data_IF_346782651951
#
_entry.id   IF_346782651951
#
_cell.length_a   1.000
_cell.length_b   1.000
_cell.length_c   1.000
_cell.angle_alpha   90.00
_cell.angle_beta   90.00
_cell.angle_gamma   90.00
#
_symmetry.space_group_name_H-M   'P 1'
#
loop_
_entity.id
_entity.type
_entity.pdbx_description
1 polymer ?
#
# COMPACT_ATOMS: atom_id res chain seq x y z
N UNK A 1 48.55 -4.86 20.40
CA UNK A 1 48.50 -3.44 20.27
C UNK A 1 47.48 -2.31 19.92
N UNK A 2 47.16 -1.25 20.62
CA UNK A 2 45.79 -0.46 20.05
C UNK A 2 46.04 0.01 18.82
N UNK A 3 44.36 -0.09 18.56
CA UNK A 3 44.19 1.16 17.50
C UNK A 3 43.48 1.89 17.88
N UNK A 4 44.09 3.46 17.63
CA UNK A 4 43.56 4.73 17.67
C UNK A 4 43.19 5.25 16.75
N UNK A 5 41.91 5.61 16.55
CA UNK A 5 41.12 6.11 15.34
C UNK A 5 40.32 7.35 15.81
N UNK A 6 41.79 8.18 15.34
CA UNK A 6 41.36 9.72 15.10
C UNK A 6 40.40 10.45 14.59
N UNK A 7 39.04 10.62 14.71
CA UNK A 7 38.15 11.14 13.72
C UNK A 7 38.82 12.86 13.27
N UNK A 8 38.96 13.03 11.84
CA UNK A 8 39.58 13.96 11.32
C UNK A 8 38.32 14.80 10.29
N UNK A 9 37.04 15.58 10.77
CA UNK A 9 36.18 15.85 10.16
C UNK A 9 36.72 17.15 9.97
N UNK A 10 36.80 16.88 8.19
CA UNK A 10 37.89 18.22 7.17
C UNK A 10 36.64 18.92 6.35
N UNK A 11 36.65 20.19 7.14
CA UNK A 11 35.46 21.27 7.02
C UNK A 11 36.36 21.90 5.52
N UNK A 12 37.10 21.14 5.01
CA UNK A 12 37.80 22.13 4.04
C UNK A 12 36.46 22.47 2.47
N UNK A 13 36.43 22.18 2.35
CA UNK A 13 34.72 22.28 1.30
C UNK A 13 34.20 23.53 1.67
N UNK A 14 33.67 24.59 2.89
CA UNK A 14 33.46 25.29 3.46
C UNK A 14 34.06 26.76 2.64
N UNK A 15 35.76 26.88 2.66
CA UNK A 15 36.28 27.89 2.45
C UNK A 15 36.98 27.93 0.89
N UNK A 16 35.96 26.91 0.07
CA UNK A 16 36.91 26.70 -1.47
C UNK A 16 36.10 27.67 -2.19
N UNK A 17 35.31 29.20 -1.35
CA UNK A 17 34.98 29.69 -2.65
C UNK A 17 36.04 31.50 -2.42
N UNK A 18 36.90 31.21 -1.73
CA UNK A 18 37.39 32.96 -1.49
C UNK A 18 38.94 32.85 -2.02
N UNK A 19 39.39 32.07 -2.85
CA UNK A 19 40.64 32.10 -3.28
C UNK A 19 40.46 32.45 -5.16
N UNK A 20 40.48 33.37 -5.31
CA UNK A 20 40.78 33.84 -7.32
C UNK A 20 41.34 35.21 -6.88
N UNK A 21 42.58 35.93 -6.09
CA UNK A 21 42.94 36.44 -6.98
C UNK A 21 44.24 36.87 -6.24
N UNK A 22 45.08 37.28 -7.11
CA UNK A 22 46.44 37.92 -6.65
C UNK A 22 47.68 37.10 -4.99
N UNK A 23 48.81 36.74 -6.05
CA UNK A 23 50.29 36.49 -5.15
C UNK A 23 50.63 37.62 -4.38
N UNK A 24 51.44 37.39 -3.64
CA UNK A 24 52.33 38.39 -2.59
C UNK A 24 52.23 39.47 -1.66
N UNK A 25 53.24 39.24 -0.58
CA UNK A 25 53.60 39.77 0.41
C UNK A 25 53.27 40.45 1.75
N UNK A 26 53.81 39.37 2.41
CA UNK A 26 54.01 40.07 3.80
C UNK A 26 53.96 41.16 3.90
N UNK A 27 53.25 42.33 4.70
CA UNK A 27 53.28 42.84 5.71
C UNK A 27 51.95 43.87 6.42
N UNK A 28 51.84 43.35 7.72
CA UNK A 28 51.21 45.16 8.20
C UNK A 28 49.78 44.91 7.72
N UNK A 29 48.48 44.08 8.18
CA UNK A 29 47.44 44.48 7.78
C UNK A 29 46.80 44.91 8.80
N UNK A 30 47.38 46.25 9.70
CA UNK A 30 45.92 46.49 11.11
C UNK A 30 45.05 47.44 10.08
N UNK A 31 44.65 47.39 8.65
CA UNK A 31 43.61 48.33 7.76
C UNK A 31 42.59 47.33 7.99
N UNK A 32 42.90 46.10 8.00
CA UNK A 32 41.58 44.98 7.73
C UNK A 32 40.99 45.00 8.75
N UNK A 33 41.09 45.12 10.02
CA UNK A 33 40.16 45.11 10.78
C UNK A 33 39.33 46.95 10.93
N UNK A 34 39.57 48.05 10.61
CA UNK A 34 39.10 49.23 10.65
C UNK A 34 37.93 49.27 9.48
N UNK A 35 38.23 48.09 8.18
CA UNK A 35 37.69 47.96 7.25
C UNK A 35 36.05 47.46 7.63
N UNK A 36 36.26 46.13 8.49
CA UNK A 36 35.19 45.16 9.03
C UNK A 36 34.13 45.93 9.90
N UNK A 37 35.06 47.06 10.62
CA UNK A 37 33.72 47.69 11.79
C UNK A 37 33.04 48.47 10.75
N UNK A 38 33.71 49.63 9.45
CA UNK A 38 32.98 50.07 8.94
C UNK A 38 32.25 49.61 7.59
N UNK A 39 32.08 48.22 7.22
CA UNK A 39 31.34 48.04 6.10
C UNK A 39 30.29 46.82 6.88
N UNK A 40 30.15 47.40 8.34
CA UNK A 40 28.97 46.28 8.66
C UNK A 40 28.44 44.86 8.94
N UNK A 41 29.81 44.12 8.79
CA UNK A 41 30.01 42.57 9.10
C UNK A 41 30.01 42.24 10.25
N UNK A 42 30.05 43.29 11.05
CA UNK A 42 29.78 42.43 12.77
C UNK A 42 28.75 42.63 12.87
N UNK A 43 28.23 43.58 12.60
CA UNK A 43 26.14 43.90 12.92
C UNK A 43 25.41 43.14 11.91
N UNK A 44 26.20 42.23 10.98
CA UNK A 44 25.73 41.46 10.12
C UNK A 44 25.52 40.02 10.80
N UNK A 45 26.58 39.85 11.40
CA UNK A 45 26.84 38.85 12.19
C UNK A 45 26.18 38.40 13.33
N UNK A 46 26.25 39.90 14.42
CA UNK A 46 24.82 40.04 15.32
C UNK A 46 23.82 39.93 15.02
N UNK A 47 23.40 40.35 14.09
CA UNK A 47 22.08 40.15 13.40
C UNK A 47 21.62 38.53 13.13
N UNK A 48 22.56 37.94 12.47
CA UNK A 48 22.04 36.53 12.51
C UNK A 48 21.90 35.92 13.84
N UNK A 49 22.63 36.27 14.64
CA UNK A 49 22.88 35.40 15.78
C UNK A 49 21.83 35.75 16.34
N UNK A 50 21.20 37.19 16.40
CA UNK A 50 20.25 37.44 17.23
C UNK A 50 18.94 37.91 16.25
N UNK A 51 19.19 37.96 14.84
CA UNK A 51 17.95 38.15 14.41
C UNK A 51 17.26 36.66 13.70
N UNK A 52 17.52 35.74 14.71
CA UNK A 52 16.64 34.54 14.36
C UNK A 52 15.53 34.79 15.07
N UNK A 53 14.54 35.61 14.78
CA UNK A 53 13.55 36.08 15.23
C UNK A 53 12.56 36.61 14.07
N UNK A 54 11.52 35.90 12.93
CA UNK A 54 10.59 36.98 12.76
C UNK A 54 10.66 37.34 10.80
N UNK A 55 10.86 37.09 10.20
CA UNK A 55 11.07 37.27 8.67
C UNK A 55 11.62 36.30 7.66
N UNK A 56 11.84 35.15 7.40
CA UNK A 56 11.88 34.35 6.74
C UNK A 56 10.63 33.48 6.71
N UNK A 57 9.57 33.51 6.77
CA UNK A 57 8.54 32.67 7.07
C UNK A 57 7.18 32.89 6.40
N UNK A 58 7.47 33.85 4.96
CA UNK A 58 6.44 34.11 4.28
C UNK A 58 5.88 33.56 2.77
N UNK A 59 7.08 32.96 2.45
CA UNK A 59 7.01 31.94 1.40
C UNK A 59 7.30 30.35 1.37
N UNK A 60 7.75 29.82 2.70
CA UNK A 60 7.70 28.61 2.87
C UNK A 60 6.74 28.14 3.52
N UNK A 61 5.68 28.81 4.58
CA UNK A 61 4.23 28.42 4.65
C UNK A 61 3.63 27.82 4.16
N UNK A 62 3.59 28.02 2.88
CA UNK A 62 2.19 27.63 1.75
C UNK A 62 2.74 26.49 1.37
N UNK A 63 4.40 25.99 1.66
CA UNK A 63 4.63 24.49 0.61
C UNK A 63 4.43 23.39 1.99
N UNK A 64 4.55 23.99 3.44
CA UNK A 64 4.35 22.94 4.45
C UNK A 64 3.13 22.65 4.59
N UNK A 65 1.94 23.06 4.34
CA UNK A 65 1.00 23.07 4.46
C UNK A 65 0.34 21.52 3.42
N UNK A 66 0.80 22.00 2.11
CA UNK A 66 0.49 21.04 1.10
C UNK A 66 0.91 19.83 1.27
N UNK A 67 1.76 19.82 1.47
CA UNK A 67 2.66 18.69 1.79
C UNK A 67 2.07 17.77 3.02
N UNK A 68 1.56 18.15 4.11
CA UNK A 68 1.30 17.58 5.39
C UNK A 68 -0.47 16.46 4.55
N UNK A 69 -1.53 17.66 3.80
CA UNK A 69 -2.44 17.24 3.54
C UNK A 69 -1.99 16.15 1.95
N UNK A 70 -1.21 16.12 1.79
CA UNK A 70 -0.63 14.88 0.24
C UNK A 70 -0.27 13.58 1.36
N UNK A 71 0.64 14.06 2.10
CA UNK A 71 0.71 12.71 2.91
C UNK A 71 -0.50 11.93 3.74
N UNK A 72 -0.83 12.44 4.02
CA UNK A 72 -2.53 12.14 4.97
C UNK A 72 -3.59 11.51 3.76
N UNK A 73 -3.77 11.96 2.50
CA UNK A 73 -4.45 11.58 1.53
C UNK A 73 -3.96 10.62 0.72
N UNK A 74 -2.99 10.16 0.78
CA UNK A 74 -1.96 9.14 0.57
C UNK A 74 -2.02 7.98 1.31
N UNK A 75 -1.83 8.26 2.50
CA UNK A 75 -2.27 7.19 3.84
C UNK A 75 -3.61 6.89 3.94
N UNK A 76 -4.31 7.81 4.24
CA UNK A 76 -5.65 6.79 3.56
C UNK A 76 -6.27 6.71 2.43
N UNK A 77 -5.46 6.58 1.00
CA UNK A 77 -5.82 6.11 0.03
C UNK A 77 -5.01 4.19 0.45
N UNK A 78 -3.74 4.44 0.85
CA UNK A 78 -3.77 2.92 1.41
C UNK A 78 -4.35 2.08 2.41
N UNK A 79 -4.83 2.72 3.39
CA UNK A 79 -5.97 1.96 4.36
C UNK A 79 -6.91 1.91 3.63
N UNK A 80 -7.23 2.18 2.69
CA UNK A 80 -8.66 1.97 2.11
C UNK A 80 -8.25 0.32 1.06
N UNK A 81 -7.23 0.61 0.46
CA UNK A 81 -6.25 -0.70 -0.28
C UNK A 81 -6.50 -1.80 0.64
N UNK A 82 -6.04 -1.43 2.19
CA UNK A 82 -5.86 -2.58 3.45
C UNK A 82 -7.36 -3.18 3.39
N UNK A 83 -8.16 -2.36 4.12
CA UNK A 83 -9.73 -2.59 4.04
C UNK A 83 -10.66 -3.33 2.89
N UNK A 84 -10.17 -2.88 1.83
CA UNK A 84 -10.30 -3.40 -0.08
C UNK A 84 -10.19 -5.12 0.09
N UNK A 85 -8.52 -5.23 0.70
CA UNK A 85 -8.26 -6.42 0.46
C UNK A 85 -8.29 -7.14 1.63
N UNK A 86 -8.53 -6.85 2.53
CA UNK A 86 -9.16 -7.51 3.37
C UNK A 86 -10.48 -8.22 3.43
N UNK A 87 -11.39 -7.45 2.88
CA UNK A 87 -12.66 -8.03 2.38
C UNK A 87 -12.52 -8.73 1.28
N UNK A 88 -11.75 -8.44 0.21
CA UNK A 88 -11.29 -9.65 -0.91
C UNK A 88 -10.95 -10.83 -0.42
N UNK A 89 -10.55 -10.95 0.71
CA UNK A 89 -9.04 -12.11 1.11
C UNK A 89 -10.56 -12.95 1.60
N UNK A 90 -11.25 -11.89 2.69
CA UNK A 90 -12.36 -13.04 3.33
C UNK A 90 -13.09 -13.54 2.66
N UNK A 91 -13.78 -12.69 1.84
CA UNK A 91 -14.60 -13.12 0.57
C UNK A 91 -14.46 -14.62 0.05
N UNK A 92 -12.67 -14.63 -0.77
CA UNK A 92 -12.38 -15.61 -0.82
C UNK A 92 -12.04 -16.54 -0.44
N UNK A 93 -11.60 -16.40 0.83
CA UNK A 93 -11.85 -17.34 2.04
C UNK A 93 -12.71 -18.05 2.48
N UNK A 94 -13.76 -17.03 2.49
CA UNK A 94 -15.54 -18.14 2.45
C UNK A 94 -15.93 -18.86 1.54
N UNK A 95 -15.33 -18.82 -0.07
CA UNK A 95 -15.24 -19.53 -0.90
C UNK A 95 -14.37 -20.95 -0.90
N UNK A 96 -13.47 -20.74 -0.96
CA UNK A 96 -12.17 -21.33 -0.06
C UNK A 96 -12.61 -22.70 0.98
N UNK A 97 -13.90 -21.91 2.05
CA UNK A 97 -13.62 -23.02 3.14
C UNK A 97 -14.29 -24.30 2.77
N UNK A 98 -13.80 -25.06 3.28
CA UNK A 98 -13.86 -26.80 3.62
C UNK A 98 -14.44 -27.26 5.07
N UNK A 99 -15.29 -28.33 5.16
CA UNK A 99 -15.93 -28.90 6.40
C UNK A 99 -17.31 -28.06 6.92
N UNK A 100 -16.66 -27.17 8.12
CA UNK A 100 -18.29 -26.91 8.64
C UNK A 100 -18.73 -25.71 8.01
N UNK A 101 -17.79 -24.89 7.28
CA UNK A 101 -18.36 -23.58 6.65
C UNK A 101 -17.89 -23.78 4.96
N UNK A 102 -18.80 -25.21 4.63
CA UNK A 102 -18.63 -25.03 3.02
C UNK A 102 -19.50 -24.97 2.61
N UNK A 103 -19.61 -23.99 1.83
CA UNK A 103 -20.75 -23.32 1.23
C UNK A 103 -21.15 -24.53 -0.37
N UNK A 104 -20.18 -25.23 -0.21
CA UNK A 104 -20.49 -26.25 -1.54
C UNK A 104 -20.47 -27.79 -0.81
N UNK A 105 -20.78 -27.70 0.65
CA UNK A 105 -21.47 -28.57 1.00
C UNK A 105 -23.49 -28.72 0.67
N UNK A 106 -23.01 -30.11 -0.13
CA UNK A 106 -24.37 -30.73 -0.99
C UNK A 106 -25.33 -31.09 0.19
N UNK A 107 -26.53 -30.37 0.03
CA UNK A 107 -27.72 -30.61 1.30
C UNK A 107 -28.68 -31.59 0.68
N UNK A 108 -29.49 -32.21 1.48
CA UNK A 108 -30.36 -33.27 1.31
C UNK A 108 -31.71 -32.02 0.73
N UNK A 109 -32.17 -31.84 -0.43
CA UNK A 109 -33.30 -31.34 -0.72
C UNK A 109 -34.34 -32.75 -0.86
N UNK A 110 -35.50 -32.18 0.07
CA UNK A 110 -36.49 -32.78 -0.23
C UNK A 110 -37.54 -32.32 -0.91
N UNK A 111 -37.85 -32.61 -2.70
CA UNK A 111 -38.84 -32.39 -3.57
C UNK A 111 -39.89 -33.27 -3.52
N UNK A 112 -41.27 -32.44 -3.29
CA UNK A 112 -42.75 -33.25 -3.51
C UNK A 112 -42.90 -33.00 -5.00
N UNK A 113 -42.97 -33.93 -5.83
CA UNK A 113 -43.78 -34.13 -7.48
C UNK A 113 -45.15 -34.01 -6.96
N UNK A 114 -46.11 -33.98 -8.14
CA UNK A 114 -47.36 -33.70 -8.06
C UNK A 114 -48.08 -35.14 -7.71
N UNK A 115 -47.20 -36.23 -7.94
CA UNK A 115 -48.33 -37.37 -7.43
C UNK A 115 -47.70 -37.76 -5.78
N UNK A 116 -47.16 -36.99 -5.28
CA UNK A 116 -47.36 -37.28 -3.80
C UNK A 116 -45.52 -38.09 -3.42
N UNK A 117 -44.74 -38.49 -4.18
CA UNK A 117 -43.40 -38.80 -4.14
C UNK A 117 -42.46 -37.88 -3.60
N UNK A 118 -41.80 -38.31 -2.60
CA UNK A 118 -40.48 -37.18 -2.22
C UNK A 118 -39.21 -38.18 -2.66
N UNK A 119 -38.49 -36.93 -3.64
CA UNK A 119 -37.67 -36.76 -3.83
C UNK A 119 -36.54 -36.47 -3.39
N UNK A 120 -35.50 -37.53 -2.25
CA UNK A 120 -34.48 -36.39 -1.76
C UNK A 120 -33.56 -36.46 -2.59
N UNK A 121 -32.73 -35.23 -3.38
CA UNK A 121 -31.91 -34.95 -4.21
C UNK A 121 -31.17 -33.92 -3.39
N UNK A 122 -29.35 -34.64 -3.89
CA UNK A 122 -28.65 -33.93 -2.73
C UNK A 122 -28.38 -32.77 -3.90
N UNK A 123 -28.27 -31.25 -3.24
CA UNK A 123 -28.35 -30.55 -3.90
C UNK A 123 -27.48 -28.90 -3.50
N UNK A 124 -27.05 -27.84 -4.31
CA UNK A 124 -26.31 -27.02 -3.38
C UNK A 124 -27.36 -25.61 -3.32
N UNK A 125 -27.35 -24.88 -2.35
CA UNK A 125 -27.90 -23.33 -1.95
C UNK A 125 -27.07 -22.67 -3.22
N UNK A 126 -27.82 -22.83 -4.07
CA UNK A 126 -27.22 -21.98 -5.03
C UNK A 126 -27.41 -20.16 -5.04
N UNK A 127 -28.18 -20.55 -3.92
CA UNK A 127 -28.68 -18.59 -3.59
C UNK A 127 -27.63 -18.02 -2.56
N UNK A 128 -27.00 -18.68 -1.77
CA UNK A 128 -25.99 -18.52 -0.97
C UNK A 128 -24.69 -18.54 -1.56
N UNK A 129 -24.46 -19.58 -2.54
CA UNK A 129 -23.44 -19.55 -3.21
C UNK A 129 -23.25 -18.51 -4.17
N UNK A 130 -24.09 -18.05 -4.96
CA UNK A 130 -24.57 -16.17 -5.69
C UNK A 130 -24.27 -15.48 -5.13
N UNK A 131 -24.85 -15.19 -3.52
CA UNK A 131 -24.38 -14.14 -2.90
C UNK A 131 -23.14 -13.99 -2.52
N UNK A 132 -22.26 -15.28 -2.18
CA UNK A 132 -21.04 -15.47 -1.79
C UNK A 132 -20.00 -14.64 -2.83
N UNK A 133 -20.42 -15.43 -4.04
CA UNK A 133 -19.93 -14.94 -5.22
C UNK A 133 -19.66 -13.35 -5.44
N UNK A 134 -21.02 -12.81 -5.40
CA UNK A 134 -21.43 -11.52 -6.16
C UNK A 134 -20.51 -10.52 -5.05
N UNK A 135 -20.61 -10.80 -3.62
CA UNK A 135 -20.20 -9.92 -2.63
C UNK A 135 -18.42 -9.86 -3.26
N UNK A 136 -17.66 -11.25 -3.24
CA UNK A 136 -15.95 -11.62 -3.65
C UNK A 136 -16.32 -10.16 -5.57
N UNK A 137 -16.70 -10.70 -6.00
CA UNK A 137 -16.73 -9.57 -7.00
C UNK A 137 -17.29 -8.21 -6.73
N UNK A 138 -17.99 -8.12 -6.08
CA UNK A 138 -17.82 -6.61 -5.38
C UNK A 138 -16.52 -5.97 -5.17
N UNK A 139 -16.08 -7.12 -3.89
CA UNK A 139 -15.12 -6.72 -2.91
C UNK A 139 -13.15 -6.94 -4.12
N UNK A 140 -13.39 -7.28 -5.18
CA UNK A 140 -12.89 -7.53 -6.49
C UNK A 140 -12.63 -6.35 -6.90
N UNK A 141 -13.17 -5.67 -7.10
CA UNK A 141 -13.85 -4.11 -7.64
C UNK A 141 -13.35 -2.84 -6.92
N UNK A 142 -13.92 -3.43 -5.62
CA UNK A 142 -13.40 -2.47 -4.68
C UNK A 142 -12.00 -2.12 -4.21
N UNK A 143 -11.36 -3.34 -4.55
CA UNK A 143 -9.29 -3.47 -4.57
C UNK A 143 -9.29 -2.32 -5.88
N UNK A 144 -9.52 -3.02 -7.06
CA UNK A 144 -9.04 -1.81 -8.03
C UNK A 144 -9.61 -0.72 -8.31
N UNK A 145 -10.74 -0.22 -7.45
CA UNK A 145 -11.14 1.28 -7.26
C UNK A 145 -10.43 1.96 -5.81
N UNK A 146 -9.78 1.11 -5.24
CA UNK A 146 -9.13 1.82 -4.54
C UNK A 146 -7.57 1.96 -4.24
N UNK A 147 -6.77 1.13 -5.35
CA UNK A 147 -5.59 1.16 -5.94
C UNK A 147 -5.31 2.33 -7.12
N UNK A 148 -6.42 2.66 -7.67
CA UNK A 148 -6.50 3.94 -8.55
C UNK A 148 -5.92 5.04 -7.92
N UNK A 149 -6.39 5.56 -6.10
CA UNK A 149 -5.77 6.29 -5.85
C UNK A 149 -4.23 6.43 -5.48
N UNK A 150 -3.90 5.43 -5.33
CA UNK A 150 -2.39 4.69 -5.20
C UNK A 150 -1.31 5.15 -6.13
N UNK A 151 -0.24 5.76 -6.08
CA UNK A 151 0.93 5.93 -6.98
C UNK A 151 2.10 4.73 -6.26
N UNK A 152 2.12 3.85 -5.60
CA UNK A 152 2.82 2.98 -4.97
C UNK A 152 2.82 2.12 -6.09
N UNK A 153 4.69 1.87 -6.89
CA UNK A 153 4.93 0.69 -7.95
C UNK A 153 4.35 -0.73 -7.06
N UNK A 154 4.69 -0.98 -5.96
CA UNK A 154 4.95 -2.33 -5.34
C UNK A 154 3.27 -2.76 -4.89
N UNK A 155 2.69 -1.56 -4.87
CA UNK A 155 0.70 -1.81 -4.88
C UNK A 155 0.33 -1.75 -5.90
N UNK A 156 0.64 -1.76 -6.74
CA UNK A 156 0.44 -1.72 -8.46
C UNK A 156 0.60 -2.33 -8.96
N UNK A 157 2.01 -3.28 -8.66
CA UNK A 157 3.04 -4.51 -9.51
C UNK A 157 1.90 -5.82 -9.00
N UNK A 158 1.87 -5.78 -7.45
CA UNK A 158 0.89 -6.79 -6.90
C UNK A 158 -0.61 -6.43 -7.42
N UNK A 159 -1.49 -5.30 -7.91
CA UNK A 159 -2.59 -5.62 -7.97
C UNK A 159 -2.61 -5.93 -9.77
N UNK A 160 -1.62 -5.74 -10.47
CA UNK A 160 -1.32 -6.53 -11.95
C UNK A 160 -1.21 -7.52 -11.70
N UNK A 161 -0.53 -8.38 -10.90
CA UNK A 161 -0.39 -9.85 -10.71
C UNK A 161 -1.89 -10.36 -10.49
N UNK A 162 -2.29 -9.39 -9.38
CA UNK A 162 -4.15 -10.32 -9.27
C UNK A 162 -5.12 -10.39 -10.30
N UNK A 163 -4.70 -8.71 -11.47
CA UNK A 163 -5.48 -8.82 -12.65
C UNK A 163 -5.01 -9.99 -13.49
N UNK A 164 -3.49 -10.25 -13.88
CA UNK A 164 -3.03 -11.43 -14.69
C UNK A 164 -3.57 -12.78 -14.42
N UNK A 165 -3.98 -13.10 -13.08
CA UNK A 165 -4.21 -14.18 -12.53
C UNK A 165 -5.87 -14.16 -12.76
N UNK A 166 -6.55 -13.31 -12.94
CA UNK A 166 -7.96 -13.12 -13.61
C UNK A 166 -7.86 -13.37 -14.78
N UNK A 167 -7.52 -12.59 -15.71
CA UNK A 167 -7.21 -12.92 -16.94
C UNK A 167 -7.18 -14.05 -17.20
N UNK A 168 -6.10 -15.03 -16.92
CA UNK A 168 -5.38 -16.22 -17.00
C UNK A 168 -6.51 -17.12 -16.76
N UNK A 169 -7.84 -16.93 -15.86
CA UNK A 169 -8.75 -17.73 -15.50
C UNK A 169 -10.12 -17.24 -16.28
N UNK A 170 -10.37 -16.55 -17.16
CA UNK A 170 -11.32 -15.36 -17.50
C UNK A 170 -12.26 -16.58 -18.59
N UNK A 171 -11.53 -17.55 -19.05
CA UNK A 171 -12.16 -18.44 -19.83
C UNK A 171 -13.30 -19.50 -18.81
N UNK A 172 -12.61 -19.57 -17.44
CA UNK A 172 -13.40 -20.29 -16.69
C UNK A 172 -14.67 -19.99 -15.67
N UNK A 173 -13.92 -18.14 -15.88
CA UNK A 173 -14.88 -17.11 -14.92
C UNK A 173 -16.10 -17.39 -15.87
N UNK A 174 -15.63 -17.25 -16.99
CA UNK A 174 -17.21 -17.09 -18.46
C UNK A 174 -18.18 -17.87 -17.98
N UNK A 175 -17.74 -19.37 -17.95
CA UNK A 175 -18.48 -20.13 -18.15
C UNK A 175 -19.47 -20.12 -16.61
N UNK A 176 -19.50 -19.90 -15.63
CA UNK A 176 -19.83 -19.23 -14.60
C UNK A 176 -20.67 -17.67 -14.63
N UNK A 177 -20.53 -16.79 -15.78
CA UNK A 177 -21.08 -15.96 -15.91
C UNK A 177 -20.71 -14.74 -15.09
N UNK A 178 -19.38 -14.93 -15.25
CA UNK A 178 -18.20 -13.59 -14.67
C UNK A 178 -17.14 -13.42 -15.94
N UNK A 179 -17.26 -12.19 -16.00
CA UNK A 179 -16.85 -11.26 -17.25
C UNK A 179 -15.97 -10.32 -16.62
N UNK A 180 -14.60 -9.98 -16.94
CA UNK A 180 -13.96 -8.93 -16.64
C UNK A 180 -13.52 -8.07 -18.15
N UNK A 181 -13.80 -6.89 -17.50
CA UNK A 181 -14.03 -5.85 -18.02
C UNK A 181 -12.73 -5.05 -18.71
N UNK A 182 -12.62 -3.77 -19.65
CA UNK A 182 -11.73 -3.17 -20.02
C UNK A 182 -11.00 -2.48 -19.00
N UNK A 183 -11.41 -2.18 -17.97
CA UNK A 183 -10.86 -1.18 -17.08
C UNK A 183 -10.76 -2.45 -15.89
N UNK A 184 -10.38 -3.39 -16.12
CA UNK A 184 -9.74 -4.87 -15.05
C UNK A 184 -10.93 -5.26 -13.99
N UNK A 185 -11.96 -4.61 -13.97
CA UNK A 185 -13.06 -4.65 -13.15
C UNK A 185 -13.87 -6.25 -13.68
N UNK A 186 -14.55 -6.63 -12.36
CA UNK A 186 -15.04 -8.11 -12.66
C UNK A 186 -17.08 -7.75 -12.87
N UNK A 187 -17.39 -7.97 -13.51
CA UNK A 187 -18.95 -8.48 -13.92
C UNK A 187 -19.52 -9.81 -13.79
N UNK A 188 -20.87 -10.34 -12.82
CA UNK A 188 -21.53 -10.80 -12.67
C UNK A 188 -22.93 -10.93 -13.21
N UNK A 189 -22.92 -11.71 -14.08
CA UNK A 189 -24.31 -12.13 -14.47
C UNK A 189 -25.05 -13.45 -14.15
N UNK A 190 -26.31 -13.00 -13.59
CA UNK A 190 -27.13 -13.79 -12.37
C UNK A 190 -27.83 -14.79 -12.97
N UNK A 191 -27.95 -15.01 -14.32
CA UNK A 191 -28.96 -15.59 -14.96
C UNK A 191 -28.22 -16.67 -15.64
N UNK A 192 -26.90 -16.12 -16.32
CA UNK A 192 -25.93 -17.16 -16.31
C UNK A 192 -25.53 -18.05 -15.31
N UNK A 193 -25.17 -17.08 -14.32
CA UNK A 193 -24.34 -18.00 -12.86
C UNK A 193 -25.46 -19.13 -12.29
N UNK A 194 -26.99 -18.67 -12.00
CA UNK A 194 -27.97 -19.75 -12.14
C UNK A 194 -28.05 -20.62 -12.72
N UNK A 195 -27.97 -21.24 -13.78
CA UNK A 195 -27.56 -22.11 -15.31
C UNK A 195 -26.38 -22.66 -15.30
N UNK A 196 -25.06 -22.51 -14.61
CA UNK A 196 -23.92 -22.61 -14.39
C UNK A 196 -23.79 -24.08 -13.71
N UNK A 197 -23.01 -24.82 -13.69
CA UNK A 197 -22.74 -26.01 -12.94
C UNK A 197 -22.15 -25.92 -11.30
N UNK A 198 -22.39 -25.80 -10.41
CA UNK A 198 -22.36 -25.69 -8.76
C UNK A 198 -21.03 -26.50 -9.01
N UNK A 199 -20.67 -27.18 -9.58
CA UNK A 199 -19.25 -28.50 -9.26
C UNK A 199 -18.30 -27.25 -10.14
N UNK A 200 -18.35 -27.17 -11.34
CA UNK A 200 -17.71 -25.93 -12.07
C UNK A 200 -17.58 -24.62 -11.07
N UNK A 201 -18.27 -23.70 -10.33
CA UNK A 201 -18.22 -23.01 -9.36
C UNK A 201 -17.36 -23.58 -8.31
N UNK A 202 -17.71 -24.47 -7.61
CA UNK A 202 -16.73 -24.99 -6.71
C UNK A 202 -15.37 -25.48 -7.07
N UNK A 203 -15.18 -26.27 -7.94
CA UNK A 203 -13.43 -26.31 -8.67
C UNK A 203 -12.89 -25.11 -9.23
N UNK A 204 -13.66 -23.82 -9.23
CA UNK A 204 -12.93 -22.47 -9.91
C UNK A 204 -12.83 -22.03 -8.17
N UNK A 205 -13.40 -21.73 -6.90
CA UNK A 205 -13.24 -21.03 -6.20
C UNK A 205 -12.13 -22.24 -4.95
N UNK A 206 -13.03 -23.37 -4.91
CA UNK A 206 -12.58 -24.03 -3.45
C UNK A 206 -11.25 -24.95 -4.29
N UNK A 207 -10.46 -25.46 -3.22
CA UNK A 207 -9.32 -26.22 -3.54
C UNK A 207 -8.07 -25.52 -3.75
N UNK A 208 -6.71 -26.32 -3.75
CA UNK A 208 -5.47 -26.05 -3.46
C UNK A 208 -5.06 -25.56 -5.27
N UNK A 209 -4.52 -24.44 -5.68
CA UNK A 209 -4.59 -23.67 -6.62
C UNK A 209 -5.40 -23.47 -7.41
N UNK A 210 -6.72 -23.12 -6.91
CA UNK A 210 -8.29 -22.85 -6.92
C UNK A 210 -7.75 -21.35 -7.69
N UNK A 211 -8.57 -20.58 -8.51
CA UNK A 211 -8.62 -19.51 -8.51
C UNK A 211 -9.14 -18.34 -7.19
N UNK A 212 -9.92 -18.68 -6.47
CA UNK A 212 -10.30 -18.31 -5.49
C UNK A 212 -8.99 -18.69 -4.03
N UNK A 213 -8.23 -19.32 -4.32
CA UNK A 213 -6.81 -19.84 -3.30
C UNK A 213 -5.99 -18.74 -4.28
N UNK A 214 -6.00 -18.63 -5.26
CA UNK A 214 -4.52 -17.46 -5.79
C UNK A 214 -5.11 -16.09 -5.37
N UNK A 215 -6.74 -15.79 -5.39
CA UNK A 215 -6.66 -14.25 -5.18
C UNK A 215 -6.74 -14.08 -3.43
N UNK A 216 -7.29 -15.00 -2.74
CA UNK A 216 -6.56 -14.79 -1.36
C UNK A 216 -5.26 -14.44 -1.16
N UNK A 217 -4.66 -15.18 -1.53
CA UNK A 217 -2.58 -15.12 -1.43
C UNK A 217 -2.73 -13.72 -2.32
N UNK A 218 -2.93 -13.05 -3.50
CA UNK A 218 -2.12 -11.91 -3.67
C UNK A 218 -2.90 -11.02 -3.07
N UNK A 219 -4.61 -11.05 -2.81
CA UNK A 219 -5.05 -10.24 -1.75
C UNK A 219 -4.04 -9.68 -0.51
N UNK A 220 -3.35 -10.99 0.29
CA UNK A 220 -2.53 -10.66 0.85
C UNK A 220 -1.25 -9.96 0.79
N UNK A 221 -0.54 -10.11 -0.43
CA UNK A 221 0.26 -9.58 -0.90
C UNK A 221 -0.33 -8.15 -1.24
N UNK A 222 -0.91 -7.96 -1.34
CA UNK A 222 -1.36 -6.13 -1.38
C UNK A 222 -1.77 -5.53 -0.65
N UNK A 223 -2.06 -6.20 0.73
CA UNK A 223 -2.14 -5.61 1.55
C UNK A 223 -1.18 -5.85 2.53
N UNK A 224 -0.27 -6.58 2.29
CA UNK A 224 1.09 -6.39 2.77
C UNK A 224 2.43 -5.38 2.31
N UNK A 225 1.78 -4.98 0.88
CA UNK A 225 2.75 -4.23 0.01
C UNK A 225 2.19 -2.67 0.53
N UNK A 226 0.70 -2.90 0.75
CA UNK A 226 0.10 -1.57 1.37
C UNK A 226 0.85 -0.80 2.27
N UNK A 227 0.26 -1.78 3.53
CA UNK A 227 1.22 -1.43 4.93
C UNK A 227 2.52 -1.16 5.07
N UNK A 228 3.47 -2.05 4.03
CA UNK A 228 4.42 -1.39 3.86
C UNK A 228 4.56 -0.45 3.49
N UNK A 229 4.20 -0.10 2.05
CA UNK A 229 3.91 1.89 1.68
C UNK A 229 3.50 3.07 2.77
N UNK A 230 2.72 2.46 3.39
CA UNK A 230 2.12 3.71 4.77
C UNK A 230 3.18 3.73 5.54
N UNK A 231 4.09 2.47 5.94
CA UNK A 231 4.85 2.69 6.82
C UNK A 231 6.03 3.81 6.36
N UNK A 232 6.49 3.57 4.98
CA UNK A 232 7.89 4.11 4.42
C UNK A 232 6.97 5.41 4.13
N UNK A 233 5.86 6.42 3.86
CA UNK A 233 5.98 7.30 3.71
C UNK A 233 6.17 8.04 5.10
N UNK A 234 6.03 7.46 6.03
CA UNK A 234 5.95 8.13 7.40
C UNK A 234 7.40 8.30 7.61
N UNK A 235 8.75 7.26 7.32
CA UNK A 235 9.69 7.57 7.56
C UNK A 235 11.10 8.34 7.33
N UNK A 236 10.54 8.72 5.94
CA UNK A 236 11.14 10.24 4.64
C UNK A 236 10.34 11.51 5.22
N UNK A 237 11.04 12.01 6.42
CA UNK A 237 10.83 13.33 6.98
C UNK A 237 11.48 14.22 6.17
N UNK A 238 11.23 15.77 5.78
CA UNK A 238 12.56 16.18 4.29
C UNK A 238 13.89 16.69 5.52
N UNK A 239 14.15 16.26 6.77
CA UNK A 239 15.69 16.15 7.06
C UNK A 239 15.89 14.91 7.03
N UNK A 240 17.26 14.58 6.85
CA UNK A 240 18.10 13.49 6.37
C UNK A 240 18.01 12.34 7.66
N UNK A 241 17.19 12.43 8.44
CA UNK A 241 16.73 11.37 9.25
C UNK A 241 15.78 10.20 9.21
N UNK A 242 16.20 9.09 9.06
CA UNK A 242 15.72 8.12 9.17
C UNK A 242 15.35 7.79 10.82
N UNK A 243 14.00 7.96 10.87
CA UNK A 243 12.98 7.86 11.97
C UNK A 243 13.04 6.10 12.20
N UNK A 244 14.23 5.80 12.68
CA UNK A 244 14.36 4.23 13.35
C UNK A 244 13.11 3.85 14.25
N UNK A 245 11.65 3.97 13.60
CA UNK A 245 10.59 3.38 14.08
C UNK A 245 10.96 1.60 14.31
N UNK A 246 11.56 1.33 14.99
CA UNK A 246 12.09 0.10 16.18
C UNK A 246 9.90 -0.49 16.43
N UNK A 247 9.39 -0.71 15.07
CA UNK A 247 8.42 -1.38 15.69
C UNK A 247 8.77 -2.89 15.74
N UNK A 248 9.80 -3.59 16.42
CA UNK A 248 10.41 -4.68 17.29
C UNK A 248 8.69 -5.00 17.68
N UNK A 249 7.97 -5.61 16.62
CA UNK A 249 6.77 -6.48 17.21
C UNK A 249 6.99 -7.70 18.44
N UNK A 250 5.32 -7.05 19.07
CA UNK A 250 5.33 -7.95 20.56
C UNK A 250 4.90 -9.24 20.25
N UNK A 251 6.12 -10.11 19.23
CA UNK A 251 6.19 -11.35 19.03
C UNK A 251 6.31 -12.25 20.17
N UNK A 252 7.65 -11.57 21.57
CA UNK A 252 7.48 -12.19 22.59
C UNK A 252 6.94 -12.08 23.77
N UNK A 253 5.81 -11.61 23.74
CA UNK A 253 4.66 -11.22 25.33
C UNK A 253 4.08 -12.06 25.54
N UNK A 254 4.05 -13.38 24.55
CA UNK A 254 2.90 -14.60 24.50
C UNK A 254 3.75 -15.65 25.40
N UNK A 255 4.87 -15.65 26.32
CA UNK A 255 5.11 -16.61 27.33
C UNK A 255 5.91 -15.75 28.48
N UNK A 256 5.11 -15.57 29.29
CA UNK A 256 5.19 -15.53 30.87
C UNK A 256 3.78 -15.80 31.45
#
# INVERSE_FOLDING_TARGET
MSINIQAKTNYSFLFSGLSSSASNALSGNWLADYASIKNGSYAKLMKAYYGKENNASKTAASDITKKDTTKETAKKALAKVETATDALKESADTLLATGKNDLFAQKDITTKDENGIETTTKGYDTSAIYNAVNSFVKNYNSVMAAVDDVSDTTVNNRTESLGNTTIANSKQLAKIGITMKNDGTLSLDKDTFMKADMNTVKNLFQGNGSYGYRVSAQSSMINFAADHASTRSSLYTGTAGYIGTYNAGNLFSSYM
#
